data_IF_202199182879
#
_entry.id   IF_202199182879
#
_cell.length_a   1.000
_cell.length_b   1.000
_cell.length_c   1.000
_cell.angle_alpha   90.00
_cell.angle_beta   90.00
_cell.angle_gamma   90.00
#
_symmetry.space_group_name_H-M   'P 1'
#
loop_
_entity.id
_entity.type
_entity.pdbx_description
1 polymer ?
#
# COMPACT_ATOMS: atom_id res chain seq x y z
N UNK A 1 10.90 -5.94 12.58
CA UNK A 1 10.30 -6.51 11.56
C UNK A 1 9.69 -7.65 11.58
N UNK A 2 10.59 -8.90 11.91
CA UNK A 2 9.78 -9.98 11.89
C UNK A 2 8.53 -10.38 12.87
N UNK A 3 8.56 -8.94 14.08
CA UNK A 3 7.40 -9.40 14.99
C UNK A 3 6.40 -8.36 14.31
N UNK A 4 6.44 -8.07 13.25
CA UNK A 4 5.52 -6.86 12.70
C UNK A 4 4.71 -7.70 11.63
N UNK A 5 5.80 -8.54 11.16
CA UNK A 5 5.66 -9.16 10.15
C UNK A 5 4.62 -10.24 10.48
N UNK A 6 5.39 -10.74 11.62
CA UNK A 6 3.84 -11.90 11.85
C UNK A 6 2.47 -11.36 12.65
N UNK A 7 2.54 -10.33 13.31
CA UNK A 7 1.37 -9.61 14.07
C UNK A 7 0.73 -9.07 13.06
N UNK A 8 1.01 -8.91 11.63
CA UNK A 8 0.09 -8.34 10.48
C UNK A 8 -0.47 -9.77 9.75
N UNK A 9 0.14 -10.72 9.54
CA UNK A 9 -0.46 -11.98 9.31
C UNK A 9 -1.34 -12.29 10.20
N UNK A 10 -1.09 -12.46 11.52
CA UNK A 10 -1.93 -12.90 12.45
C UNK A 10 -3.34 -12.11 12.42
N UNK A 11 -2.96 -10.51 12.25
CA UNK A 11 -4.32 -9.32 11.98
C UNK A 11 -5.23 -9.95 11.06
N UNK A 12 -4.43 -10.50 9.64
CA UNK A 12 -5.24 -10.66 8.18
C UNK A 12 -5.67 -11.71 8.70
N UNK A 13 -5.24 -13.30 9.42
CA UNK A 13 -5.56 -14.62 9.26
C UNK A 13 -7.28 -13.74 10.29
N UNK A 14 -6.99 -13.31 11.60
CA UNK A 14 -7.74 -13.26 12.30
C UNK A 14 -9.34 -12.47 11.37
N UNK A 15 -9.14 -11.19 10.72
CA UNK A 15 -10.26 -10.62 9.90
C UNK A 15 -10.80 -11.09 9.36
N UNK A 16 -9.96 -12.21 8.39
CA UNK A 16 -10.91 -13.53 7.23
C UNK A 16 -11.50 -14.35 8.53
N UNK A 17 -10.98 -15.08 9.39
CA UNK A 17 -12.10 -15.81 9.93
C UNK A 17 -13.29 -15.13 10.45
N UNK A 18 -13.15 -14.14 10.85
CA UNK A 18 -14.60 -13.03 11.01
C UNK A 18 -15.10 -12.24 9.48
N UNK A 19 -14.74 -13.14 9.09
CA UNK A 19 -15.20 -12.33 7.13
C UNK A 19 -15.58 -10.91 6.99
N UNK A 20 -14.26 -10.49 7.83
CA UNK A 20 -13.74 -8.97 7.83
C UNK A 20 -13.05 -8.53 6.32
N UNK A 21 -13.24 -8.97 5.21
CA UNK A 21 -12.76 -8.92 3.73
C UNK A 21 -11.94 -7.81 3.52
N UNK A 22 -12.34 -6.95 3.96
CA UNK A 22 -12.62 -5.40 3.50
C UNK A 22 -10.94 -5.15 3.77
N UNK A 23 -10.72 -6.14 5.06
CA UNK A 23 -9.49 -5.22 6.34
C UNK A 23 -8.13 -5.35 5.19
N UNK A 24 -7.37 -4.06 5.00
CA UNK A 24 -6.18 -4.20 4.16
C UNK A 24 -4.58 -3.21 4.83
N UNK A 25 -3.85 -4.55 5.54
CA UNK A 25 -2.93 -3.99 5.69
C UNK A 25 -1.61 -3.15 4.91
N UNK A 26 -1.48 -1.72 4.16
CA UNK A 26 -0.47 -1.24 3.17
C UNK A 26 0.42 -1.61 3.47
N UNK A 27 1.52 -1.69 4.82
CA UNK A 27 2.88 -1.45 5.40
C UNK A 27 2.42 -2.03 6.99
N UNK A 28 2.80 -2.93 7.22
CA UNK A 28 3.46 -2.68 9.20
C UNK A 28 5.14 -2.80 9.43
N UNK A 29 5.22 -1.72 9.35
CA UNK A 29 6.94 -1.74 9.22
C UNK A 29 7.27 -0.42 10.00
N UNK A 30 8.59 -0.82 11.10
CA UNK A 30 8.98 0.39 11.56
C UNK A 30 10.46 0.66 10.63
N UNK A 31 10.67 0.07 9.68
CA UNK A 31 11.13 1.39 8.60
C UNK A 31 11.02 1.74 7.14
N UNK A 32 9.14 1.30 6.70
CA UNK A 32 8.96 1.51 5.40
C UNK A 32 7.72 1.32 5.87
N UNK A 33 6.72 3.07 4.90
CA UNK A 33 5.48 3.07 5.19
C UNK A 33 4.79 3.23 3.37
N UNK A 34 3.70 3.34 3.10
CA UNK A 34 3.08 3.23 1.56
C UNK A 34 2.08 4.15 2.04
N UNK A 35 2.18 4.69 1.41
CA UNK A 35 1.08 5.84 0.94
C UNK A 35 0.34 5.46 -0.69
N UNK A 36 -0.63 5.32 -0.63
CA UNK A 36 -1.59 4.70 -1.43
C UNK A 36 -2.73 4.59 -1.70
N UNK A 37 -3.66 4.74 -3.13
CA UNK A 37 -5.18 5.33 -3.12
C UNK A 37 -5.50 5.27 -4.56
N UNK A 38 -6.62 5.74 -4.80
CA UNK A 38 -7.29 5.65 -6.24
C UNK A 38 -7.36 7.22 -6.02
N UNK A 39 -5.85 7.44 -6.64
CA UNK A 39 -6.67 9.04 -7.09
C UNK A 39 -5.33 9.52 -8.32
N UNK A 40 -5.31 10.60 -8.72
CA UNK A 40 -4.57 10.75 -9.52
C UNK A 40 -2.73 11.26 -9.27
N UNK A 41 -2.10 10.23 -9.93
CA UNK A 41 -0.45 10.34 -8.92
C UNK A 41 -0.22 11.99 -8.21
N UNK A 42 -0.55 12.96 -9.03
CA UNK A 42 0.10 14.27 -9.26
C UNK A 42 -0.78 14.94 -7.70
N UNK A 43 -1.84 14.19 -7.28
CA UNK A 43 -3.08 14.78 -6.44
C UNK A 43 -2.76 13.71 -4.92
N UNK A 44 -1.37 13.06 -4.85
CA UNK A 44 -1.01 12.08 -4.04
C UNK A 44 -1.02 13.40 -2.86
N UNK A 45 -0.11 14.19 -2.79
CA UNK A 45 0.13 14.99 -1.66
C UNK A 45 -1.45 15.92 -0.50
N UNK A 46 -1.81 16.52 -2.08
CA UNK A 46 -3.54 16.67 -1.56
C UNK A 46 -4.57 16.26 -0.33
N UNK A 47 -3.64 15.02 -1.03
CA UNK A 47 -5.10 13.60 -0.50
C UNK A 47 -4.45 12.69 1.38
N UNK A 48 -2.92 12.77 1.15
CA UNK A 48 -2.03 12.82 2.44
C UNK A 48 -0.89 13.54 2.10
N UNK A 49 -1.67 14.82 3.18
CA UNK A 49 -1.10 16.07 3.16
C UNK A 49 0.60 16.20 4.52
N UNK A 50 0.43 14.90 5.31
CA UNK A 50 1.78 14.23 5.99
C UNK A 50 2.56 14.58 4.34
N UNK A 51 2.78 14.31 3.53
CA UNK A 51 3.85 14.25 2.51
C UNK A 51 4.29 15.62 2.21
N UNK A 52 3.44 16.57 2.73
CA UNK A 52 4.39 17.93 2.25
C UNK A 52 4.67 18.60 3.75
N UNK A 53 5.01 17.58 4.92
CA UNK A 53 5.48 17.90 6.07
C UNK A 53 7.15 18.19 5.93
N UNK A 54 7.92 18.84 5.94
CA UNK A 54 9.33 19.12 6.06
C UNK A 54 10.21 17.68 6.63
N UNK A 55 9.41 17.36 7.60
CA UNK A 55 9.96 16.49 8.58
C UNK A 55 9.84 14.73 7.78
N UNK A 56 8.70 14.67 6.59
CA UNK A 56 8.48 13.69 5.80
C UNK A 56 9.89 13.45 5.24
N UNK A 57 10.96 12.71 5.93
CA UNK A 57 12.05 12.65 5.03
C UNK A 57 12.30 11.15 5.00
N UNK A 58 13.00 10.66 3.92
CA UNK A 58 13.25 9.18 3.53
C UNK A 58 14.74 9.34 2.46
N UNK A 59 15.45 8.39 2.88
CA UNK A 59 16.57 8.15 1.84
C UNK A 59 16.16 7.52 0.65
N UNK A 60 15.51 6.17 0.96
CA UNK A 60 15.00 6.22 -0.95
C UNK A 60 13.10 6.14 -0.88
N UNK A 61 12.84 6.50 -1.83
CA UNK A 61 11.26 6.13 -2.01
C UNK A 61 11.27 6.01 -3.24
N UNK A 62 10.16 4.88 -3.36
CA UNK A 62 9.09 4.08 -4.49
C UNK A 62 7.85 4.38 -4.49
N UNK A 63 7.56 4.94 -6.09
CA UNK A 63 6.40 5.31 -6.84
C UNK A 63 5.63 4.34 -7.90
N UNK A 64 4.36 3.82 -7.71
CA UNK A 64 4.19 3.56 -8.83
C UNK A 64 2.64 3.82 -9.39
N UNK A 65 2.33 4.16 -10.44
CA UNK A 65 1.05 4.51 -11.11
C UNK A 65 0.85 3.41 -12.07
N UNK A 66 -0.70 2.76 -11.99
CA UNK A 66 -1.25 1.59 -12.45
C UNK A 66 -2.24 2.27 -13.35
N UNK A 67 -1.97 1.64 -14.88
CA UNK A 67 -3.31 1.48 -15.21
C UNK A 67 -3.66 0.21 -15.60
N UNK A 68 -5.24 0.01 -14.86
CA UNK A 68 -6.51 -1.06 -14.67
C UNK A 68 -7.18 -0.95 -16.25
N UNK A 69 -7.30 -2.30 -16.56
CA UNK A 69 -8.11 -2.38 -18.12
C UNK A 69 -9.63 -3.01 -17.17
N UNK A 70 -9.65 -2.75 -15.51
CA UNK A 70 -10.60 -3.01 -14.72
C UNK A 70 -11.45 -1.92 -14.49
N UNK A 71 -13.31 -2.18 -14.72
CA UNK A 71 -13.96 -0.70 -14.30
C UNK A 71 -14.24 -0.47 -12.87
N UNK A 72 -13.88 -1.80 -12.19
CA UNK A 72 -13.68 -1.48 -10.52
C UNK A 72 -12.84 -0.98 -9.76
N UNK A 73 -12.30 0.08 -9.29
CA UNK A 73 -11.66 0.06 -8.14
C UNK A 73 -11.57 -0.56 -6.93
N UNK A 74 -10.01 -0.81 -6.40
CA UNK A 74 -9.99 -1.31 -5.49
C UNK A 74 -8.52 -0.79 -5.20
N UNK A 75 -9.00 -0.37 -3.70
CA UNK A 75 -7.92 0.48 -2.93
C UNK A 75 -6.43 -0.34 -2.71
N UNK A 76 -7.01 -1.76 -2.31
CA UNK A 76 -6.22 -2.70 -1.89
C UNK A 76 -4.56 -3.25 -2.71
N UNK A 77 -5.47 -2.77 -4.21
CA UNK A 77 -4.37 -3.41 -5.75
C UNK A 77 -3.65 -2.29 -6.37
N UNK A 78 -3.59 -1.17 -5.48
CA UNK A 78 -2.99 -0.17 -5.55
C UNK A 78 -1.63 -0.69 -5.31
N UNK A 79 -0.39 0.35 -5.99
CA UNK A 79 0.90 0.16 -5.43
C UNK A 79 1.32 1.01 -5.31
N UNK A 80 2.74 1.02 -3.91
CA UNK A 80 3.53 -0.23 -3.85
C UNK A 80 2.98 -1.17 -3.02
N UNK A 81 3.08 -1.92 -3.44
CA UNK A 81 3.17 -3.31 -2.29
C UNK A 81 4.38 -2.96 -0.98
N UNK A 82 3.97 -3.77 0.16
CA UNK A 82 4.72 -3.77 0.97
C UNK A 82 6.38 -3.87 0.36
N UNK A 83 6.75 -4.90 -0.52
CA UNK A 83 8.33 -5.08 -1.03
C UNK A 83 8.76 -4.81 -2.65
N UNK A 84 7.42 -4.32 -3.29
CA UNK A 84 7.66 -4.32 -4.79
C UNK A 84 6.67 -3.67 -5.16
N UNK A 85 6.98 -2.57 -6.07
CA UNK A 85 6.36 -1.91 -7.21
C UNK A 85 6.57 -2.78 -8.61
N UNK A 86 5.42 -3.31 -9.16
CA UNK A 86 5.65 -3.44 -10.99
C UNK A 86 5.03 -3.02 -11.39
N UNK A 87 5.56 -2.49 -12.72
CA UNK A 87 5.02 -2.71 -14.08
C UNK A 87 5.00 -3.43 -14.95
N UNK A 88 4.12 -4.01 -15.47
CA UNK A 88 4.00 -5.05 -16.82
C UNK A 88 3.04 -5.80 -15.89
N UNK A 89 2.55 -7.06 -16.56
CA UNK A 89 1.64 -8.62 -16.58
C UNK A 89 2.96 -9.66 -15.83
N UNK A 90 2.20 -10.71 -15.17
CA UNK A 90 2.72 -11.52 -14.96
C UNK A 90 2.46 -12.66 -15.42
N UNK A 91 2.67 -13.51 -16.68
CA UNK A 91 2.13 -14.47 -17.36
C UNK A 91 2.25 -15.91 -17.53
N UNK A 92 2.71 -16.29 -15.90
CA UNK A 92 3.42 -17.45 -16.20
C UNK A 92 2.51 -17.86 -14.69
#
# INVERSE_FOLDING_TARGET
ERVLFLARRRIENRALAQNLTELYICSLSAETVVYKGLFLADQIDAFYPDLRDPSFVSKIALFHQRYSTNTFPQWRLAQPFRLLAHNGEINT
#
